data_IF_471188192402
#
_entry.id   IF_471188192402
#
_cell.length_a   1.000
_cell.length_b   1.000
_cell.length_c   1.000
_cell.angle_alpha   90.00
_cell.angle_beta   90.00
_cell.angle_gamma   90.00
#
_symmetry.space_group_name_H-M   'P 1'
#
loop_
_entity.id
_entity.type
_entity.pdbx_description
1 polymer ?
#
# COMPACT_ATOMS: atom_id res chain seq x y z
N UNK A 1 -20.81 21.13 25.12
CA UNK A 1 -20.63 19.36 25.65
C UNK A 1 -20.48 18.40 24.81
N UNK A 2 -19.68 17.78 24.63
CA UNK A 2 -19.72 16.61 23.42
C UNK A 2 -21.00 15.22 23.64
N UNK A 3 -21.53 15.13 22.77
CA UNK A 3 -22.67 14.58 22.52
C UNK A 3 -21.59 13.05 22.39
N UNK A 4 -21.48 11.96 23.74
CA UNK A 4 -20.68 10.95 22.95
C UNK A 4 -21.14 9.66 22.85
N UNK A 5 -22.57 9.69 22.22
CA UNK A 5 -23.29 8.67 21.91
C UNK A 5 -23.29 8.37 20.65
N UNK A 6 -22.58 9.71 19.69
CA UNK A 6 -22.45 9.69 18.23
C UNK A 6 -21.02 9.92 18.03
N UNK A 7 -20.48 9.41 16.72
CA UNK A 7 -19.07 9.71 15.81
C UNK A 7 -19.44 10.75 14.83
N UNK A 8 -18.88 11.64 14.47
CA UNK A 8 -18.83 12.27 13.25
C UNK A 8 -17.14 12.19 12.76
N UNK A 9 -17.25 12.15 11.70
CA UNK A 9 -16.03 11.20 10.53
C UNK A 9 -16.82 11.47 9.24
N UNK A 10 -15.17 11.63 8.10
CA UNK A 10 -15.63 11.96 7.23
C UNK A 10 -15.93 10.70 6.27
N UNK A 11 -16.69 10.48 5.19
CA UNK A 11 -16.89 9.74 4.35
C UNK A 11 -15.59 9.34 3.83
N UNK A 12 -15.82 7.59 3.56
CA UNK A 12 -14.47 7.39 2.36
C UNK A 12 -14.86 7.81 0.71
N UNK A 13 -15.90 8.50 1.01
CA UNK A 13 -15.69 8.95 -0.39
C UNK A 13 -16.73 10.13 -0.52
N UNK A 14 -16.34 11.61 -1.18
CA UNK A 14 -17.37 12.29 -1.58
C UNK A 14 -17.06 13.79 -0.57
N UNK A 15 -16.15 13.92 0.77
CA UNK A 15 -15.87 14.99 1.43
C UNK A 15 -16.71 15.12 2.00
N UNK A 16 -18.09 14.36 2.85
CA UNK A 16 -19.00 14.18 3.48
C UNK A 16 -18.57 14.18 4.65
N UNK A 17 -19.60 14.79 5.74
CA UNK A 17 -19.22 14.46 6.84
C UNK A 17 -20.53 13.02 7.56
N UNK A 18 -20.41 12.42 7.77
CA UNK A 18 -21.71 11.17 8.79
C UNK A 18 -21.05 11.25 9.84
N UNK A 19 -23.01 11.27 10.62
CA UNK A 19 -23.50 11.23 12.40
C UNK A 19 -23.39 9.58 12.16
N UNK A 20 -22.69 8.88 12.82
CA UNK A 20 -23.07 7.27 13.41
C UNK A 20 -23.18 7.05 14.79
N UNK A 21 -24.15 6.25 14.87
CA UNK A 21 -24.23 5.87 16.51
C UNK A 21 -22.92 4.88 16.69
N UNK A 22 -22.65 5.67 18.26
CA UNK A 22 -21.78 5.19 18.91
C UNK A 22 -20.95 3.75 18.82
N UNK A 23 -22.40 3.21 18.97
CA UNK A 23 -22.24 1.71 19.81
C UNK A 23 -22.37 0.78 18.49
N UNK A 24 -23.24 1.23 17.44
CA UNK A 24 -23.05 0.15 16.27
C UNK A 24 -21.59 0.75 15.60
N UNK A 25 -21.03 1.68 15.97
CA UNK A 25 -19.89 2.18 15.43
C UNK A 25 -18.85 1.12 15.87
N UNK A 26 -18.80 0.72 17.03
CA UNK A 26 -18.03 -0.09 17.52
C UNK A 26 -18.12 -1.53 17.35
N UNK A 27 -19.82 -1.71 17.65
CA UNK A 27 -19.38 -3.13 16.93
C UNK A 27 -18.98 -3.86 15.69
N UNK A 28 -19.43 -2.92 14.71
CA UNK A 28 -18.68 -2.88 12.91
C UNK A 28 -17.11 -3.01 13.28
N UNK A 29 -16.50 -2.07 14.27
CA UNK A 29 -15.31 -2.35 14.13
C UNK A 29 -14.59 -3.58 14.76
N UNK A 30 -15.26 -4.02 15.82
CA UNK A 30 -14.72 -5.41 16.40
C UNK A 30 -14.83 -6.33 15.07
N UNK A 31 -16.24 -6.39 15.02
CA UNK A 31 -16.06 -7.42 13.37
C UNK A 31 -15.15 -7.44 12.77
N UNK A 32 -14.74 -5.87 12.07
CA UNK A 32 -13.98 -6.23 11.18
C UNK A 32 -12.36 -6.66 11.70
N UNK A 33 -12.38 -6.14 12.76
CA UNK A 33 -11.23 -7.00 13.66
C UNK A 33 -10.64 -8.12 14.39
N UNK A 34 -11.93 -8.86 14.18
CA UNK A 34 -12.21 -10.21 14.68
C UNK A 34 -12.22 -10.95 13.07
N UNK A 35 -12.64 -10.85 12.14
CA UNK A 35 -12.47 -11.34 10.44
C UNK A 35 -11.18 -11.70 10.26
N UNK A 36 -10.08 -10.64 10.86
CA UNK A 36 -8.61 -10.44 10.50
C UNK A 36 -8.26 -10.24 8.99
N UNK A 37 -9.34 -9.95 8.16
CA UNK A 37 -9.29 -9.97 6.75
C UNK A 37 -8.29 -8.24 6.25
N UNK A 38 -8.31 -7.66 7.47
CA UNK A 38 -6.83 -6.32 7.34
C UNK A 38 -6.28 -6.27 8.44
N UNK A 39 -6.48 -6.46 9.88
CA UNK A 39 -5.19 -6.50 10.53
C UNK A 39 -5.97 -7.65 11.78
N UNK A 40 -4.75 -8.60 12.23
CA UNK A 40 -4.70 -9.21 12.85
C UNK A 40 -4.28 -9.00 14.44
N UNK A 41 -4.74 -9.32 15.45
CA UNK A 41 -4.34 -8.52 16.87
C UNK A 41 -2.89 -9.53 17.12
N UNK A 42 -1.18 -9.25 17.14
CA UNK A 42 -0.74 -10.39 17.74
C UNK A 42 -0.89 -10.28 18.63
N UNK A 43 -0.45 -11.27 19.83
CA UNK A 43 -0.27 -11.30 20.70
C UNK A 43 0.72 -11.47 21.19
N UNK A 44 1.73 -10.76 22.05
CA UNK A 44 2.97 -10.76 23.17
C UNK A 44 3.92 -9.97 22.39
N UNK A 45 3.51 -9.34 21.91
CA UNK A 45 4.50 -7.93 21.57
C UNK A 45 5.41 -7.16 22.07
N UNK A 46 6.74 -7.30 22.65
CA UNK A 46 6.88 -5.94 23.60
C UNK A 46 7.39 -4.69 22.18
N UNK A 47 6.50 -3.99 22.65
CA UNK A 47 6.46 -2.85 21.63
C UNK A 47 8.03 -1.56 21.90
N UNK A 48 8.49 -2.02 22.99
CA UNK A 48 9.86 -1.13 22.99
C UNK A 48 10.81 -2.33 22.05
N UNK A 49 10.97 -3.34 22.37
CA UNK A 49 11.98 -4.59 21.81
C UNK A 49 11.63 -4.27 20.17
N UNK A 50 10.55 -4.21 19.34
CA UNK A 50 9.91 -4.39 17.99
C UNK A 50 10.87 -2.80 17.69
N UNK A 51 10.53 -2.35 18.33
CA UNK A 51 10.83 -0.30 17.71
C UNK A 51 12.35 -0.20 17.45
N UNK A 52 12.81 -0.96 18.84
CA UNK A 52 14.45 -0.88 18.97
C UNK A 52 15.19 -2.04 17.71
N UNK A 53 14.60 -2.89 17.48
CA UNK A 53 14.94 -3.75 15.99
C UNK A 53 14.65 -2.93 14.68
N UNK A 54 13.16 -2.21 14.77
CA UNK A 54 13.31 -1.32 13.44
C UNK A 54 13.82 -0.53 13.44
N UNK A 55 14.64 -0.01 14.20
CA UNK A 55 15.38 1.60 14.47
C UNK A 55 16.91 0.79 14.21
N UNK A 56 17.33 -0.02 14.64
CA UNK A 56 18.27 -0.80 14.49
C UNK A 56 18.25 -1.31 12.69
N UNK A 57 17.57 -1.28 12.25
CA UNK A 57 17.56 -1.59 11.20
C UNK A 57 17.37 -0.34 9.93
N UNK A 58 16.69 0.48 10.61
CA UNK A 58 17.00 1.75 9.54
C UNK A 58 17.98 2.08 9.35
N UNK A 59 18.71 2.47 11.02
CA UNK A 59 20.03 2.85 10.91
C UNK A 59 21.23 2.48 10.09
N UNK A 60 21.28 1.12 10.16
CA UNK A 60 21.80 0.12 9.00
C UNK A 60 21.67 0.40 7.49
N UNK A 61 20.00 1.03 7.49
CA UNK A 61 19.91 0.65 5.46
C UNK A 61 20.52 2.30 5.37
N UNK A 62 20.28 3.31 5.89
CA UNK A 62 20.77 4.61 5.87
C UNK A 62 22.66 4.58 5.70
N UNK A 63 22.76 4.58 6.51
CA UNK A 63 24.11 4.34 6.33
C UNK A 63 25.09 3.70 4.95
N UNK A 64 23.87 2.65 4.49
CA UNK A 64 24.36 1.72 3.39
C UNK A 64 23.90 2.57 1.93
N UNK A 65 22.71 3.35 2.39
CA UNK A 65 21.78 4.05 0.93
C UNK A 65 22.82 5.34 0.95
N UNK A 66 23.53 6.13 1.89
CA UNK A 66 24.06 7.29 1.85
C UNK A 66 23.07 8.31 1.77
N UNK A 67 21.58 7.82 1.95
CA UNK A 67 20.25 8.67 2.16
C UNK A 67 19.57 8.56 3.59
N UNK A 68 18.94 9.54 4.14
CA UNK A 68 18.40 9.35 5.04
C UNK A 68 16.66 9.03 4.88
N UNK A 69 16.45 8.01 5.31
CA UNK A 69 15.51 6.77 4.47
C UNK A 69 14.14 6.75 6.03
N UNK A 70 15.07 7.65 7.37
CA UNK A 70 14.20 7.67 8.31
C UNK A 70 13.76 8.69 9.11
N UNK A 71 12.49 8.60 9.39
CA UNK A 71 11.94 9.62 10.36
C UNK A 71 11.11 9.14 11.31
N UNK A 72 10.95 9.78 12.67
CA UNK A 72 10.10 9.93 13.52
C UNK A 72 9.48 8.75 14.24
N UNK A 73 9.66 8.44 15.42
CA UNK A 73 9.09 7.11 16.41
C UNK A 73 7.94 7.05 16.36
N UNK A 74 6.66 6.72 15.29
CA UNK A 74 5.31 6.55 15.51
C UNK A 74 4.99 5.28 14.62
N UNK A 75 4.13 4.52 15.52
CA UNK A 75 3.44 3.07 14.68
C UNK A 75 2.63 3.69 13.82
N UNK A 76 2.08 3.11 12.54
CA UNK A 76 0.88 3.16 11.85
C UNK A 76 -0.55 3.13 12.37
N UNK A 77 -1.48 3.94 12.37
CA UNK A 77 -2.84 4.26 13.19
C UNK A 77 -3.51 3.43 12.19
N UNK A 78 -4.65 2.74 12.41
CA UNK A 78 -5.52 1.96 11.66
C UNK A 78 -6.79 3.09 12.25
N UNK A 79 -7.70 3.36 11.36
CA UNK A 79 -8.77 4.02 11.82
C UNK A 79 -9.97 3.07 10.85
N UNK A 80 -11.36 3.51 10.58
CA UNK A 80 -12.55 2.82 10.34
C UNK A 80 -13.41 3.83 9.58
N UNK A 81 -13.41 3.92 7.87
CA UNK A 81 -14.47 5.27 7.50
C UNK A 81 -15.71 4.21 7.11
N UNK A 82 -16.80 5.05 7.20
CA UNK A 82 -17.84 4.61 6.47
C UNK A 82 -18.23 4.75 4.77
N UNK A 83 -18.57 3.51 4.17
CA UNK A 83 -19.00 3.71 2.69
C UNK A 83 -20.19 3.67 2.63
N UNK A 84 -20.65 4.84 2.16
CA UNK A 84 -21.75 5.37 2.42
C UNK A 84 -22.23 5.24 1.24
N UNK A 85 -22.15 4.60 0.61
CA UNK A 85 -22.59 4.12 -0.96
C UNK A 85 -22.98 2.46 -1.34
N UNK A 86 -23.16 2.03 -0.15
CA UNK A 86 -23.86 0.57 0.01
C UNK A 86 -25.06 1.24 0.90
N UNK A 87 -25.85 -0.04 0.75
CA UNK A 87 -27.22 -0.44 1.30
C UNK A 87 -27.21 -0.32 2.79
N UNK A 88 -26.17 -1.32 3.35
CA UNK A 88 -25.75 -1.46 4.11
C UNK A 88 -24.62 -0.07 4.87
N UNK A 89 -24.45 0.24 5.41
CA UNK A 89 -22.90 1.42 6.09
C UNK A 89 -21.86 0.39 6.32
N UNK A 90 -21.38 -0.50 5.06
CA UNK A 90 -20.09 -1.14 5.96
C UNK A 90 -18.60 0.13 6.02
N UNK A 91 -17.70 -0.42 7.26
CA UNK A 91 -16.63 0.27 7.10
C UNK A 91 -15.51 -0.21 6.28
N UNK A 92 -14.45 0.87 5.92
CA UNK A 92 -13.12 0.77 5.56
C UNK A 92 -12.07 0.77 6.22
N UNK A 93 -11.37 -0.49 6.64
CA UNK A 93 -10.35 0.01 7.49
C UNK A 93 -9.19 0.95 6.33
N UNK A 94 -8.86 1.74 6.85
CA UNK A 94 -7.49 2.23 6.44
C UNK A 94 -6.30 2.69 7.18
N UNK A 95 -5.34 2.39 6.85
CA UNK A 95 -3.79 2.38 7.81
C UNK A 95 -3.42 3.76 7.29
N UNK A 96 -3.21 4.43 8.49
CA UNK A 96 -2.32 5.77 8.30
C UNK A 96 -0.81 5.45 8.25
N UNK A 97 -0.32 5.70 7.54
CA UNK A 97 1.50 5.54 7.67
C UNK A 97 1.99 7.03 7.48
N UNK A 98 1.45 8.13 7.59
CA UNK A 98 1.50 9.22 7.81
C UNK A 98 3.27 9.42 9.05
N UNK A 99 4.16 10.01 8.88
CA UNK A 99 5.29 9.94 9.77
C UNK A 99 5.12 8.52 10.56
N UNK A 100 5.22 7.59 9.77
CA UNK A 100 5.88 6.39 10.24
C UNK A 100 7.45 6.19 9.89
N UNK A 101 7.67 5.20 10.90
CA UNK A 101 9.38 5.02 10.72
C UNK A 101 9.92 4.50 8.88
N UNK A 102 8.86 3.97 8.38
CA UNK A 102 9.16 3.36 6.90
C UNK A 102 8.71 4.64 5.94
N UNK A 103 8.38 5.61 6.36
CA UNK A 103 7.71 6.64 5.59
C UNK A 103 8.44 7.06 4.10
N UNK A 104 9.22 7.36 4.63
CA UNK A 104 10.63 8.23 3.55
C UNK A 104 11.40 6.89 3.10
N UNK A 105 11.40 5.74 3.43
CA UNK A 105 11.93 4.77 2.57
C UNK A 105 10.81 4.31 1.69
N UNK A 106 9.45 4.07 2.20
CA UNK A 106 8.66 4.03 1.23
C UNK A 106 8.38 4.93 0.07
N UNK A 107 8.54 6.13 0.48
CA UNK A 107 8.98 7.01 -0.51
C UNK A 107 9.84 6.65 -1.24
N UNK A 108 11.10 7.09 -1.22
CA UNK A 108 11.77 6.35 -1.44
C UNK A 108 11.96 5.19 -2.75
N UNK A 109 11.77 3.95 -2.12
CA UNK A 109 11.34 2.75 -3.10
C UNK A 109 10.24 3.47 -4.51
N UNK A 110 8.83 4.24 -4.05
CA UNK A 110 8.21 4.80 -4.85
C UNK A 110 9.09 5.24 -5.82
N UNK A 111 9.62 6.25 -6.03
CA UNK A 111 10.49 7.26 -6.75
C UNK A 111 11.35 5.94 -8.03
N UNK A 112 12.03 4.60 -7.58
CA UNK A 112 12.54 4.08 -7.49
C UNK A 112 11.70 3.27 -8.75
N UNK A 113 10.43 3.19 -8.30
CA UNK A 113 9.24 2.00 -8.77
C UNK A 113 8.25 2.85 -9.70
N UNK A 114 8.53 4.15 -9.86
CA UNK A 114 7.72 4.90 -10.75
C UNK A 114 8.52 4.61 -12.13
N UNK A 115 9.65 4.75 -11.62
CA UNK A 115 10.57 4.96 -13.37
C UNK A 115 10.47 3.81 -14.32
N UNK A 116 10.04 2.33 -13.40
CA UNK A 116 9.59 1.10 -14.11
C UNK A 116 8.06 1.17 -14.40
N UNK A 117 6.93 1.17 -13.64
CA UNK A 117 5.76 1.37 -13.97
C UNK A 117 5.40 2.34 -15.26
N UNK A 118 6.13 3.09 -15.09
CA UNK A 118 5.59 4.02 -16.34
C UNK A 118 6.13 3.77 -17.56
N UNK A 119 7.25 2.44 -17.87
CA UNK A 119 7.38 1.94 -18.94
C UNK A 119 6.46 0.65 -19.44
N UNK A 120 5.51 0.56 -18.26
CA UNK A 120 4.47 -0.79 -18.41
C UNK A 120 3.97 -0.59 -20.22
N UNK A 121 3.68 -1.36 -20.32
CA UNK A 121 2.40 -1.22 -21.60
C UNK A 121 0.85 -0.97 -21.58
N UNK A 122 0.53 -1.54 -20.84
CA UNK A 122 -0.41 -1.52 -19.61
C UNK A 122 -0.51 0.11 -18.37
N UNK A 123 0.44 0.85 -18.68
CA UNK A 123 0.69 2.23 -17.85
C UNK A 123 -0.81 3.15 -18.87
N UNK A 124 -1.50 3.62 -17.83
CA UNK A 124 -2.28 4.73 -18.27
C UNK A 124 -1.69 5.80 -17.17
N UNK A 125 -1.50 6.69 -17.47
CA UNK A 125 -1.08 8.44 -16.54
C UNK A 125 -2.44 8.48 -15.54
N UNK A 126 -3.68 8.51 -16.18
CA UNK A 126 -4.73 9.25 -15.65
C UNK A 126 -6.49 8.88 -16.24
N UNK A 127 -6.94 9.44 -15.80
CA UNK A 127 -8.11 9.02 -16.47
C UNK A 127 -8.96 9.72 -17.12
N UNK A 128 -8.62 10.89 -17.25
CA UNK A 128 -8.45 11.91 -18.74
C UNK A 128 -7.95 11.13 -19.83
N UNK A 129 -6.52 10.28 -20.01
CA UNK A 129 -5.93 10.03 -21.06
C UNK A 129 -6.61 8.75 -20.84
N UNK A 130 -7.33 7.83 -20.21
CA UNK A 130 -8.42 6.38 -20.48
C UNK A 130 -9.36 7.19 -21.37
N UNK A 131 -9.72 7.91 -21.19
CA UNK A 131 -10.84 8.88 -21.75
C UNK A 131 -11.06 9.33 -23.07
N UNK A 132 -10.03 10.00 -23.76
CA UNK A 132 -9.10 9.73 -24.99
C UNK A 132 -8.56 8.46 -25.77
N UNK A 133 -8.29 7.73 -25.31
CA UNK A 133 -7.73 6.56 -25.50
C UNK A 133 -9.22 5.66 -25.98
N UNK A 134 -10.15 5.38 -24.88
CA UNK A 134 -10.77 4.90 -25.25
C UNK A 134 -11.88 5.53 -26.38
N UNK A 135 -12.31 6.85 -26.41
CA UNK A 135 -12.61 7.56 -27.85
C UNK A 135 -11.73 7.39 -28.97
N UNK A 136 -10.63 7.17 -29.10
CA UNK A 136 -10.74 6.86 -30.15
C UNK A 136 -10.41 5.50 -31.20
N UNK A 137 -10.97 4.59 -30.43
CA UNK A 137 -11.16 3.17 -30.57
C UNK A 137 -12.67 2.96 -31.60
N UNK A 138 -12.35 2.32 -32.90
CA UNK A 138 -13.46 2.07 -33.30
C UNK A 138 -13.71 0.99 -33.73
N UNK A 139 -14.85 0.23 -32.50
CA UNK A 139 -15.27 -1.21 -32.18
C UNK A 139 -15.91 -1.47 -33.81
N UNK A 140 -15.93 -2.70 -33.91
CA UNK A 140 -16.69 -3.50 -34.86
C UNK A 140 -18.34 -3.93 -34.50
N UNK A 141 -18.79 -4.66 -35.43
CA UNK A 141 -20.47 -4.79 -35.01
C UNK A 141 -20.28 -5.91 -34.26
N UNK A 142 -19.30 -6.78 -33.78
CA UNK A 142 -18.90 -7.91 -32.97
C UNK A 142 -18.36 -7.59 -31.46
N UNK A 143 -17.66 -6.53 -31.63
CA UNK A 143 -16.63 -6.03 -30.16
C UNK A 143 -17.54 -6.10 -29.11
N UNK A 144 -16.96 -6.69 -28.28
CA UNK A 144 -17.07 -6.16 -26.80
C UNK A 144 -16.66 -5.23 -25.98
N UNK A 145 -17.07 -4.51 -25.40
CA UNK A 145 -16.76 -3.99 -24.19
C UNK A 145 -16.75 -4.76 -22.53
N UNK A 146 -16.04 -4.59 -21.86
CA UNK A 146 -16.28 -5.46 -20.82
C UNK A 146 -15.70 -5.06 -19.38
N UNK A 147 -16.52 -4.65 -18.27
CA UNK A 147 -16.02 -3.27 -17.26
C UNK A 147 -15.46 -4.59 -16.28
N UNK A 148 -14.67 -4.76 -16.05
CA UNK A 148 -14.28 -5.66 -14.59
C UNK A 148 -13.72 -4.77 -13.17
N UNK A 149 -14.28 -5.00 -12.02
CA UNK A 149 -13.56 -4.74 -11.28
C UNK A 149 -12.70 -5.66 -9.64
N UNK A 150 -11.87 -5.33 -9.28
CA UNK A 150 -11.31 -5.79 -8.27
C UNK A 150 -11.49 -5.62 -7.06
N UNK A 151 -12.51 -6.55 -6.33
CA UNK A 151 -12.73 -6.19 -5.11
C UNK A 151 -11.90 -7.96 -3.82
N UNK A 152 -11.38 -7.30 -3.21
CA UNK A 152 -10.16 -6.34 -2.77
C UNK A 152 -9.24 -6.07 -3.16
N UNK A 153 -8.60 -5.23 -3.56
CA UNK A 153 -7.65 -4.75 -4.25
C UNK A 153 -6.45 -5.25 -3.48
N UNK A 154 -6.38 -4.41 -2.35
CA UNK A 154 -5.06 -4.41 -1.38
C UNK A 154 -4.70 -5.42 -0.71
N UNK A 155 -5.87 -6.05 -0.12
CA UNK A 155 -5.43 -7.09 0.48
C UNK A 155 -5.37 -8.04 -0.11
N UNK A 156 -5.68 -8.59 -1.06
CA UNK A 156 -5.25 -9.70 -2.22
C UNK A 156 -3.93 -9.59 -2.87
N UNK A 157 -3.33 -8.53 -2.73
CA UNK A 157 -1.74 -8.42 -3.18
C UNK A 157 -0.95 -9.77 -2.91
N UNK A 158 -0.56 -10.29 -3.64
CA UNK A 158 0.40 -11.23 -3.68
C UNK A 158 1.76 -10.63 -2.92
N UNK A 159 2.14 -11.05 -1.72
CA UNK A 159 2.78 -9.93 -1.18
C UNK A 159 4.81 -10.55 -1.78
N UNK A 160 5.12 -11.54 -2.09
CA UNK A 160 5.98 -12.27 -2.36
C UNK A 160 6.38 -11.55 -3.48
N UNK A 161 5.58 -11.66 -4.65
CA UNK A 161 5.78 -12.05 -6.02
C UNK A 161 5.76 -10.35 -6.50
N UNK A 162 4.88 -9.50 -5.38
CA UNK A 162 5.46 -8.29 -5.65
C UNK A 162 6.23 -7.63 -5.29
N UNK A 163 6.79 -8.54 -4.05
CA UNK A 163 8.64 -7.70 -3.71
C UNK A 163 9.49 -8.53 -4.96
N UNK A 164 9.46 -9.52 -5.30
CA UNK A 164 10.39 -9.80 -6.57
C UNK A 164 10.26 -9.39 -8.04
N UNK A 165 9.06 -8.98 -8.04
CA UNK A 165 8.90 -8.60 -9.26
C UNK A 165 9.45 -7.14 -9.77
N UNK A 166 9.61 -6.36 -9.04
CA UNK A 166 10.42 -5.27 -8.96
C UNK A 166 11.80 -5.26 -8.89
N UNK A 167 12.29 -5.68 -8.05
CA UNK A 167 13.83 -6.65 -7.63
C UNK A 167 14.51 -7.25 -9.01
N UNK A 168 14.19 -8.15 -10.12
CA UNK A 168 14.23 -8.82 -10.51
C UNK A 168 14.06 -7.79 -12.10
N UNK A 169 13.16 -6.40 -12.29
CA UNK A 169 13.11 -5.77 -12.98
C UNK A 169 14.66 -4.60 -13.18
N UNK A 170 14.87 -4.14 -11.55
CA UNK A 170 15.81 -3.49 -11.47
C UNK A 170 17.41 -4.14 -11.56
N UNK A 171 17.36 -5.40 -11.34
CA UNK A 171 18.32 -6.10 -11.71
C UNK A 171 18.82 -6.48 -13.42
N UNK A 172 17.72 -6.55 -14.11
CA UNK A 172 17.71 -6.52 -15.38
C UNK A 172 18.07 -5.57 -16.00
N UNK A 173 17.78 -4.21 -15.30
CA UNK A 173 18.27 -3.32 -16.00
C UNK A 173 19.55 -2.75 -16.00
N UNK A 174 20.77 -3.13 -16.03
CA UNK A 174 21.99 -3.18 -15.60
C UNK A 174 22.81 -2.67 -16.83
N UNK A 175 22.10 -2.48 -17.76
CA UNK A 175 23.09 -1.98 -18.89
C UNK A 175 22.67 -0.52 -19.41
N UNK A 176 22.04 0.42 -18.85
CA UNK A 176 22.01 1.46 -19.40
C UNK A 176 21.61 2.70 -18.01
N UNK A 177 22.00 2.69 -16.74
CA UNK A 177 20.92 3.27 -15.67
C UNK A 177 22.29 3.10 -14.64
N UNK A 178 22.57 3.96 -14.20
CA UNK A 178 23.70 4.27 -13.14
C UNK A 178 23.39 4.51 -11.57
N UNK A 179 22.01 5.10 -11.26
CA UNK A 179 21.57 5.25 -10.14
C UNK A 179 21.11 4.17 -9.67
N UNK A 180 20.71 2.94 -10.25
CA UNK A 180 20.07 1.37 -9.40
C UNK A 180 21.06 0.81 -8.91
N UNK A 181 22.13 0.79 -8.71
CA UNK A 181 23.51 0.52 -8.83
C UNK A 181 24.09 -0.06 -7.58
N UNK A 182 23.72 0.82 -6.56
CA UNK A 182 23.96 0.12 -4.75
C UNK A 182 23.25 -1.18 -4.10
N UNK A 183 22.03 -1.47 -4.95
CA UNK A 183 21.16 -2.14 -4.04
C UNK A 183 22.07 -3.78 -4.90
N UNK A 184 22.57 -4.01 -5.60
CA UNK A 184 22.94 -5.03 -6.51
C UNK A 184 24.45 -5.57 -5.53
N UNK A 185 25.17 -4.80 -4.84
CA UNK A 185 26.61 -4.81 -4.35
C UNK A 185 26.41 -5.76 -3.02
N UNK A 186 24.38 -5.99 -3.01
CA UNK A 186 24.31 -6.84 -1.45
C UNK A 186 24.03 -8.27 -1.60
N UNK A 187 25.39 -8.51 -1.01
CA UNK A 187 25.38 -10.41 -1.04
C UNK A 187 23.87 -10.90 -0.94
N UNK A 188 23.78 -10.78 0.11
CA UNK A 188 22.42 -11.31 0.73
C UNK A 188 21.15 -11.06 -0.18
N UNK A 189 20.50 -10.02 -0.88
CA UNK A 189 19.77 -9.97 -1.64
C UNK A 189 20.09 -10.99 -3.26
N UNK A 190 21.25 -11.18 -3.21
CA UNK A 190 21.34 -12.29 -4.69
C UNK A 190 21.44 -13.61 -3.73
N UNK A 191 21.17 -13.98 -2.62
CA UNK A 191 21.28 -15.60 -2.25
C UNK A 191 19.23 -15.15 -1.89
N UNK A 192 19.44 -14.35 -1.81
CA UNK A 192 17.59 -14.41 -1.22
C UNK A 192 16.62 -14.69 -2.61
N UNK A 193 17.17 -14.27 -3.70
CA UNK A 193 16.63 -14.23 -4.97
C UNK A 193 17.20 -15.51 -5.16
N UNK A 194 18.15 -16.05 -5.53
CA UNK A 194 18.43 -17.50 -5.76
C UNK A 194 17.83 -18.95 -5.10
N UNK A 195 17.23 -18.10 -3.66
CA UNK A 195 16.37 -19.29 -2.82
C UNK A 195 14.99 -19.76 -3.65
N UNK A 196 14.56 -18.05 -3.95
CA UNK A 196 13.54 -18.04 -4.89
C UNK A 196 12.99 -18.97 -6.11
N UNK A 197 14.31 -18.97 -7.03
CA UNK A 197 14.39 -18.79 -8.25
C UNK A 197 14.11 -20.82 -8.36
N UNK A 198 14.71 -21.48 -7.26
CA UNK A 198 14.78 -23.00 -6.78
C UNK A 198 13.40 -23.27 -6.30
N UNK A 199 12.20 -22.34 -5.85
CA UNK A 199 10.75 -22.97 -5.76
C UNK A 199 9.82 -22.90 -6.74
#
# INVERSE_FOLDING_TARGET
MRDETIVMMEADRRSLCVTIDNKQYKIKVEELRSTGETCQKMKDIDEIENQNTIENIMEKMENKLNYRIYDFKKCAVVYYQPKIHKQEISLRSIISTTNNYNYKLAKYLTTLLEKARTKLKSHIKDSSTFAKLIQQQKPQRNDLMLSLDVEPLFTNIPVHETIYLPIKIFMKKKQQDNECTKLRDSPWLTREIASYEKN
#
